data_IF_363170212504
#
_entry.id   IF_363170212504
#
_cell.length_a   1.000
_cell.length_b   1.000
_cell.length_c   1.000
_cell.angle_alpha   90.00
_cell.angle_beta   90.00
_cell.angle_gamma   90.00
#
_symmetry.space_group_name_H-M   'P 1'
#
loop_
_entity.id
_entity.type
_entity.pdbx_description
1 polymer ?
#
# COMPACT_ATOMS: atom_id res chain seq x y z
N UNK A 1 -18.58 -26.81 -26.03
CA UNK A 1 -17.35 -26.56 -26.33
C UNK A 1 -17.35 -25.36 -26.38
N UNK A 2 -16.37 -24.76 -26.02
CA UNK A 2 -16.10 -23.47 -25.40
C UNK A 2 -16.00 -22.30 -26.32
N UNK A 3 -16.78 -21.06 -26.01
CA UNK A 3 -16.52 -19.72 -26.57
C UNK A 3 -15.34 -19.08 -25.59
N UNK A 4 -14.24 -19.32 -26.32
CA UNK A 4 -13.05 -18.71 -25.29
C UNK A 4 -13.53 -17.37 -25.25
N UNK A 5 -13.78 -16.51 -24.31
CA UNK A 5 -13.99 -15.12 -24.72
C UNK A 5 -12.60 -14.33 -24.25
N UNK A 6 -12.01 -13.59 -25.86
CA UNK A 6 -10.45 -12.79 -25.72
C UNK A 6 -11.27 -11.41 -24.69
N UNK A 7 -10.61 -11.27 -24.16
CA UNK A 7 -10.38 -10.42 -23.33
C UNK A 7 -9.17 -9.23 -24.06
N UNK A 8 -10.07 -8.33 -24.33
CA UNK A 8 -9.62 -6.97 -25.30
C UNK A 8 -8.84 -6.37 -24.30
N UNK A 9 -7.24 -6.31 -24.50
CA UNK A 9 -6.24 -5.62 -23.68
C UNK A 9 -6.82 -4.05 -24.60
N UNK A 10 -7.14 -3.40 -23.89
CA UNK A 10 -7.23 -1.59 -23.94
C UNK A 10 -5.59 -1.23 -23.27
N UNK A 11 -5.00 -1.14 -24.37
CA UNK A 11 -3.74 -0.51 -24.36
C UNK A 11 -4.03 0.97 -23.41
N UNK A 12 -3.89 1.27 -22.35
CA UNK A 12 -3.83 2.41 -21.96
C UNK A 12 -3.04 3.50 -21.69
N UNK A 13 -2.31 4.54 -22.85
CA UNK A 13 -1.12 5.08 -22.76
C UNK A 13 -0.86 5.71 -21.53
N UNK A 14 0.35 5.04 -21.10
CA UNK A 14 1.49 5.48 -19.59
C UNK A 14 1.44 7.06 -20.50
N UNK A 15 0.78 7.27 -19.09
CA UNK A 15 1.13 9.40 -19.63
C UNK A 15 2.11 8.99 -18.46
N UNK A 16 3.41 9.90 -19.08
CA UNK A 16 4.52 10.02 -17.95
C UNK A 16 4.43 11.01 -17.00
N UNK A 17 4.31 10.35 -15.75
CA UNK A 17 3.94 11.37 -14.60
C UNK A 17 5.24 12.02 -14.36
N UNK A 18 4.81 13.10 -14.40
CA UNK A 18 5.62 14.28 -13.63
C UNK A 18 5.20 14.43 -12.68
N UNK A 19 6.25 13.88 -11.09
CA UNK A 19 5.28 14.48 -10.23
C UNK A 19 5.64 15.53 -10.13
N UNK A 20 4.76 16.58 -9.85
CA UNK A 20 4.49 18.00 -9.63
C UNK A 20 4.54 18.00 -8.00
N UNK A 21 5.21 19.17 -7.58
CA UNK A 21 5.27 19.38 -5.85
C UNK A 21 3.78 19.16 -5.69
N UNK A 22 3.25 18.46 -4.65
CA UNK A 22 1.97 18.57 -4.22
C UNK A 22 1.03 16.98 -4.80
N UNK A 23 1.17 16.38 -5.69
CA UNK A 23 0.54 15.14 -6.48
C UNK A 23 0.90 14.16 -5.23
N UNK A 24 -0.03 13.44 -4.92
CA UNK A 24 -0.01 12.81 -4.14
C UNK A 24 -0.09 10.75 -4.84
N UNK A 25 0.32 9.71 -4.78
CA UNK A 25 0.10 8.76 -5.34
C UNK A 25 -1.40 7.93 -5.81
N UNK A 26 -2.37 8.44 -4.50
CA UNK A 26 -3.84 8.79 -4.97
C UNK A 26 -4.55 9.61 -6.32
N UNK A 27 -3.77 10.30 -6.34
CA UNK A 27 -4.43 11.69 -7.32
C UNK A 27 -4.03 11.05 -8.73
N UNK A 28 -2.67 9.89 -8.86
CA UNK A 28 -3.05 9.32 -9.86
C UNK A 28 -3.86 7.81 -10.38
N UNK A 29 -4.64 7.99 -9.12
CA UNK A 29 -5.49 6.52 -9.14
C UNK A 29 -6.65 6.89 -10.13
N UNK A 30 -6.96 6.32 -11.36
CA UNK A 30 -7.93 6.03 -12.40
C UNK A 30 -9.10 5.49 -11.81
N UNK A 31 -9.83 6.23 -10.66
CA UNK A 31 -11.17 5.82 -10.20
C UNK A 31 -12.18 5.44 -11.62
N UNK A 32 -12.15 4.14 -11.96
CA UNK A 32 -13.17 4.02 -13.03
C UNK A 32 -14.06 3.30 -12.50
N UNK A 33 -15.42 3.95 -12.19
CA UNK A 33 -16.39 3.64 -11.69
C UNK A 33 -16.68 2.16 -12.63
N UNK A 34 -16.22 1.00 -12.07
CA UNK A 34 -16.65 -0.14 -12.76
C UNK A 34 -17.99 -0.29 -12.68
N UNK A 35 -18.72 -0.86 -14.14
CA UNK A 35 -20.08 -1.41 -14.43
C UNK A 35 -20.73 -2.38 -13.95
N UNK A 36 -19.65 -3.14 -12.74
CA UNK A 36 -19.46 -4.62 -12.37
C UNK A 36 -19.60 -3.96 -10.23
N UNK A 37 -21.41 -3.83 -10.81
CA UNK A 37 -21.77 -3.87 -9.29
C UNK A 37 -21.30 -4.70 -8.23
N UNK A 38 -20.62 -4.12 -6.95
CA UNK A 38 -20.58 -5.06 -5.91
C UNK A 38 -19.84 -6.15 -5.60
N UNK A 39 -18.61 -6.16 -6.30
CA UNK A 39 -17.23 -7.08 -6.01
C UNK A 39 -16.19 -6.01 -5.01
N UNK A 40 -16.33 -6.78 -3.95
CA UNK A 40 -15.14 -6.30 -3.05
C UNK A 40 -14.20 -6.79 -3.41
N UNK A 41 -12.74 -5.70 -4.00
CA UNK A 41 -11.83 -6.27 -3.92
C UNK A 41 -11.05 -7.35 -3.13
N UNK A 42 -10.53 -8.31 -3.58
CA UNK A 42 -9.31 -9.26 -2.72
C UNK A 42 -8.28 -8.05 -2.56
N UNK A 43 -7.26 -8.41 -0.87
CA UNK A 43 -5.82 -7.81 -0.89
C UNK A 43 -5.22 -7.94 -2.27
N UNK A 44 -5.07 -8.78 -2.80
CA UNK A 44 -4.25 -9.40 -4.11
C UNK A 44 -5.03 -8.32 -5.25
N UNK A 45 -6.09 -8.27 -5.62
CA UNK A 45 -6.65 -7.91 -6.58
C UNK A 45 -5.91 -6.14 -6.34
N UNK A 46 -6.48 -5.52 -4.85
CA UNK A 46 -6.77 -4.23 -4.71
C UNK A 46 -5.05 -3.94 -5.10
N UNK A 47 -3.71 -4.62 -4.35
CA UNK A 47 -2.30 -4.17 -4.06
C UNK A 47 -1.93 -4.44 -5.70
N UNK A 48 -2.51 -5.43 -6.54
CA UNK A 48 -2.34 -5.10 -7.61
C UNK A 48 -2.35 -4.34 -8.86
N UNK A 49 -3.79 -3.54 -8.68
CA UNK A 49 -4.68 -2.57 -9.26
C UNK A 49 -3.55 -1.21 -8.51
N UNK A 50 -3.15 -1.27 -7.48
CA UNK A 50 -2.46 -0.05 -7.12
C UNK A 50 -1.18 0.13 -7.42
N UNK A 51 -0.18 -1.20 -7.77
CA UNK A 51 0.99 -1.67 -8.92
C UNK A 51 0.44 -0.70 -10.04
N UNK A 52 -0.17 -1.45 -10.54
CA UNK A 52 -0.49 -1.03 -12.32
C UNK A 52 -0.79 0.36 -12.48
N UNK A 53 -2.05 1.13 -11.26
CA UNK A 53 -2.57 2.34 -11.98
C UNK A 53 -1.81 3.71 -10.67
N UNK A 54 -0.89 3.46 -9.88
CA UNK A 54 -0.75 4.27 -9.44
C UNK A 54 0.82 4.97 -9.47
N UNK A 55 1.27 6.00 -9.56
CA UNK A 55 2.77 6.77 -10.17
C UNK A 55 3.74 6.27 -9.31
N UNK A 56 3.30 5.69 -8.02
CA UNK A 56 4.55 4.88 -6.88
C UNK A 56 5.12 3.87 -7.90
N UNK A 57 5.78 3.60 -8.75
CA UNK A 57 6.39 2.27 -9.26
C UNK A 57 6.79 1.94 -8.21
N UNK A 58 6.10 0.28 -7.43
CA UNK A 58 6.82 -0.71 -6.95
C UNK A 58 6.57 -1.81 -7.75
N UNK A 59 7.09 -2.98 -7.12
CA UNK A 59 6.40 -3.98 -8.06
C UNK A 59 6.37 -5.30 -6.63
N UNK A 60 5.08 -5.86 -6.73
CA UNK A 60 4.92 -7.36 -5.76
C UNK A 60 5.52 -7.88 -5.83
N UNK A 61 6.50 -8.70 -5.03
CA UNK A 61 7.27 -10.01 -4.90
C UNK A 61 6.03 -11.49 -4.90
N UNK A 62 6.82 -12.42 -5.13
CA UNK A 62 6.00 -13.52 -5.82
C UNK A 62 5.66 -13.88 -4.00
N UNK A 63 6.51 -13.89 -3.05
CA UNK A 63 6.20 -13.99 -1.29
C UNK A 63 4.86 -13.02 -1.50
N UNK A 64 4.74 -12.01 -1.43
CA UNK A 64 3.58 -10.86 -1.19
C UNK A 64 2.51 -10.90 -1.64
N UNK A 65 2.76 -11.61 -3.04
CA UNK A 65 1.44 -12.25 -4.27
C UNK A 65 0.92 -13.28 -3.24
N UNK A 66 1.94 -14.02 -2.56
CA UNK A 66 1.31 -15.92 -2.02
C UNK A 66 0.25 -15.23 -0.96
N UNK A 67 0.76 -14.19 0.18
CA UNK A 67 0.46 -13.90 1.34
C UNK A 67 -0.68 -13.11 0.84
N UNK A 68 -0.82 -12.42 0.21
CA UNK A 68 -2.17 -11.10 -0.04
C UNK A 68 -3.19 -12.44 -0.59
N UNK A 69 -2.94 -13.30 -1.30
CA UNK A 69 -3.93 -14.83 -1.96
C UNK A 69 -4.21 -15.43 -0.31
N UNK A 70 -3.58 -15.98 0.21
CA UNK A 70 -3.94 -16.64 1.14
C UNK A 70 -4.29 -16.04 2.68
N UNK A 71 -4.14 -14.90 3.12
CA UNK A 71 -4.17 -13.78 4.18
C UNK A 71 -5.02 -12.80 3.39
N UNK A 72 -6.32 -12.44 2.46
CA UNK A 72 -7.30 -11.68 2.48
C UNK A 72 -7.24 -10.82 3.54
N UNK A 73 -8.18 -11.42 4.28
CA UNK A 73 -8.57 -10.74 6.22
C UNK A 73 -7.64 -10.47 7.20
N UNK A 74 -6.40 -10.00 5.94
CA UNK A 74 -5.66 -9.04 7.14
C UNK A 74 -5.66 -7.68 6.64
N UNK A 75 -5.92 -7.44 5.45
CA UNK A 75 -6.45 -6.29 4.54
C UNK A 75 -7.43 -5.20 4.06
N UNK A 76 -8.02 -4.88 5.23
CA UNK A 76 -7.07 -4.95 6.66
C UNK A 76 -7.81 -5.45 7.44
N UNK A 77 -7.11 -5.93 8.59
CA UNK A 77 -7.64 -6.79 9.95
C UNK A 77 -8.27 -5.88 10.63
N UNK A 78 -9.70 -6.66 10.68
CA UNK A 78 -10.67 -6.07 11.45
C UNK A 78 -10.21 -6.24 12.91
N UNK A 79 -11.30 -4.97 14.25
CA UNK A 79 -10.33 -5.24 15.26
C UNK A 79 -10.02 -6.13 15.93
N UNK A 80 -11.22 -7.53 16.18
CA UNK A 80 -11.29 -8.52 16.79
C UNK A 80 -10.11 -9.10 16.22
N UNK A 81 -9.84 -9.64 14.89
CA UNK A 81 -9.01 -10.52 14.35
C UNK A 81 -7.72 -10.45 15.34
N UNK A 82 -6.99 -11.91 15.24
CA UNK A 82 -6.02 -12.22 16.06
C UNK A 82 -4.51 -12.29 15.56
N UNK A 83 -4.07 -11.22 14.46
CA UNK A 83 -2.84 -12.25 13.72
C UNK A 83 -1.86 -13.11 14.25
N UNK A 84 -1.73 -13.95 13.95
CA UNK A 84 -0.58 -15.28 14.97
C UNK A 84 0.78 -14.24 15.06
N UNK A 85 1.76 -13.77 15.95
CA UNK A 85 3.08 -13.85 16.34
C UNK A 85 4.00 -14.31 14.65
N UNK A 86 3.63 -15.64 14.61
CA UNK A 86 4.79 -16.09 13.31
C UNK A 86 4.02 -15.71 12.33
N UNK A 87 3.52 -14.78 12.31
CA UNK A 87 3.29 -13.71 10.69
C UNK A 87 4.17 -12.61 10.87
N UNK A 88 4.32 -12.12 12.12
CA UNK A 88 4.62 -11.05 12.23
C UNK A 88 6.43 -10.80 12.38
N UNK A 89 7.11 -10.33 11.06
CA UNK A 89 8.73 -10.37 11.89
C UNK A 89 9.23 -9.23 12.38
N UNK A 90 9.18 -9.42 13.97
CA UNK A 90 9.76 -7.96 14.55
C UNK A 90 11.31 -7.66 14.43
N UNK A 91 11.89 -8.11 13.56
CA UNK A 91 13.68 -7.49 13.23
C UNK A 91 13.25 -7.43 11.93
N UNK A 92 12.56 -7.60 11.24
CA UNK A 92 12.25 -6.92 10.28
C UNK A 92 12.23 -5.38 9.65
N UNK A 93 13.29 -4.91 9.04
CA UNK A 93 13.06 -3.24 9.37
C UNK A 93 13.63 -3.09 7.74
N UNK A 94 13.21 -1.76 7.50
CA UNK A 94 13.47 -0.80 6.24
C UNK A 94 14.73 -1.36 5.38
N UNK A 95 15.92 -1.71 6.11
CA UNK A 95 17.07 -1.44 5.83
C UNK A 95 17.51 -3.42 4.93
N UNK A 96 16.31 -4.23 5.37
CA UNK A 96 16.14 -5.55 4.95
C UNK A 96 15.51 -5.67 3.29
N UNK A 97 14.44 -4.61 3.52
CA UNK A 97 13.52 -4.40 2.47
C UNK A 97 14.33 -3.90 1.27
N UNK A 98 14.91 -2.84 1.61
CA UNK A 98 15.82 -1.96 0.34
C UNK A 98 16.72 -3.17 -0.51
N UNK A 99 17.54 -3.46 1.09
CA UNK A 99 18.84 -4.14 0.40
C UNK A 99 18.43 -5.50 -0.64
N UNK A 100 17.30 -6.14 -0.33
CA UNK A 100 16.67 -7.26 -1.74
C UNK A 100 15.11 -7.54 -1.07
N UNK A 101 14.31 -6.82 -1.68
CA UNK A 101 12.78 -7.03 -1.29
C UNK A 101 12.33 -8.62 -1.77
N UNK A 102 12.74 -9.20 -2.74
CA UNK A 102 12.80 -10.68 -2.86
C UNK A 102 13.09 -11.60 -1.88
N UNK A 103 13.24 -11.23 -0.80
CA UNK A 103 13.56 -11.84 0.17
C UNK A 103 12.50 -12.12 0.72
N UNK A 104 11.38 -11.00 1.18
CA UNK A 104 10.18 -10.40 1.94
C UNK A 104 9.13 -10.36 1.46
N UNK A 105 7.99 -10.42 2.29
CA UNK A 105 6.66 -10.73 1.63
C UNK A 105 6.07 -11.27 2.01
N UNK A 106 6.30 -12.54 3.24
CA UNK A 106 5.78 -13.71 3.17
C UNK A 106 5.48 -13.58 4.50
N UNK A 107 5.84 -12.48 5.32
CA UNK A 107 5.63 -11.57 6.69
C UNK A 107 5.58 -10.55 6.97
N UNK A 108 4.68 -10.22 7.81
CA UNK A 108 4.25 -8.81 7.91
C UNK A 108 5.83 -8.53 9.41
N UNK A 109 5.85 -6.56 8.71
CA UNK A 109 6.79 -5.94 8.92
C UNK A 109 6.07 -5.09 9.97
N UNK A 110 6.49 -4.84 11.63
CA UNK A 110 5.64 -3.64 12.56
C UNK A 110 6.52 -2.67 12.50
N UNK A 111 6.03 -1.35 12.37
CA UNK A 111 6.94 0.08 12.14
C UNK A 111 6.43 0.62 13.58
N UNK A 112 6.62 1.10 14.94
CA UNK A 112 6.53 1.64 15.67
C UNK A 112 7.25 2.63 15.97
N UNK A 113 6.08 4.08 16.42
CA UNK A 113 6.39 5.80 16.21
C UNK A 113 6.63 6.03 15.51
N UNK A 114 6.11 5.71 14.16
CA UNK A 114 5.96 6.31 13.18
C UNK A 114 5.69 7.69 12.90
N UNK A 115 6.27 8.72 12.60
CA UNK A 115 5.04 10.15 12.01
C UNK A 115 4.51 9.98 11.12
N UNK A 116 3.26 11.05 10.79
CA UNK A 116 2.57 10.72 9.72
C UNK A 116 2.90 12.38 8.46
N UNK A 117 3.67 11.89 7.88
CA UNK A 117 4.25 12.98 7.08
C UNK A 117 3.04 13.71 6.37
N UNK A 118 2.03 12.75 5.76
CA UNK A 118 1.06 13.19 5.01
C UNK A 118 -0.05 11.90 4.85
N UNK A 119 -1.05 11.95 4.91
CA UNK A 119 -2.20 11.50 4.82
C UNK A 119 -3.50 11.84 4.11
N UNK A 120 -3.94 10.86 3.52
CA UNK A 120 -5.28 10.86 2.19
C UNK A 120 -6.37 9.93 2.05
N UNK A 121 -6.84 10.28 1.94
CA UNK A 121 -8.28 9.57 1.63
C UNK A 121 -8.99 9.08 0.38
N UNK A 122 -9.33 8.86 -0.43
CA UNK A 122 -9.88 8.21 -1.82
C UNK A 122 -10.95 7.05 -1.76
N UNK A 123 -12.32 7.56 -2.23
CA UNK A 123 -13.27 6.74 -2.28
C UNK A 123 -13.05 6.41 -3.83
N UNK A 124 -12.72 4.74 -3.55
CA UNK A 124 -12.75 4.00 -4.65
C UNK A 124 -14.28 3.84 -5.57
N UNK A 125 -14.74 3.19 -4.75
CA UNK A 125 -16.76 2.82 -5.27
C UNK A 125 -17.27 3.56 -3.79
N UNK A 126 -18.75 3.25 -4.20
CA UNK A 126 -19.62 4.05 -3.32
C UNK A 126 -19.13 3.09 -1.56
N UNK A 127 -18.85 3.88 -0.84
CA UNK A 127 -18.62 3.15 0.37
C UNK A 127 -17.24 2.29 1.09
N UNK A 128 -16.75 2.55 -0.16
CA UNK A 128 -15.19 1.90 -0.23
C UNK A 128 -13.99 3.09 0.00
N UNK A 129 -13.26 2.98 0.43
CA UNK A 129 -12.34 3.83 0.44
C UNK A 129 -10.35 3.15 0.63
N UNK A 130 -9.75 3.76 -0.19
CA UNK A 130 -8.72 3.32 0.21
C UNK A 130 -7.89 4.88 0.68
N UNK A 131 -7.24 4.36 1.98
CA UNK A 131 -6.27 5.50 2.76
C UNK A 131 -4.65 5.37 2.39
N UNK A 132 -4.11 6.23 1.90
CA UNK A 132 -2.83 6.54 1.63
C UNK A 132 -1.91 6.80 2.67
N UNK A 133 -0.74 6.78 3.49
CA UNK A 133 -0.12 7.67 4.36
C UNK A 133 1.47 7.71 4.04
N UNK A 134 1.94 8.57 3.98
CA UNK A 134 3.62 8.62 3.80
C UNK A 134 3.85 8.37 5.29
N UNK A 135 5.05 8.36 5.82
CA UNK A 135 5.60 7.75 7.26
C UNK A 135 6.99 8.16 7.34
N UNK A 136 7.16 8.35 8.34
CA UNK A 136 8.69 8.26 8.88
C UNK A 136 9.21 7.66 10.06
N UNK A 137 9.93 6.98 10.37
CA UNK A 137 10.19 6.23 11.83
C UNK A 137 11.53 6.82 12.13
N UNK A 138 11.69 6.98 13.63
CA UNK A 138 12.95 7.65 14.12
C UNK A 138 14.32 7.33 13.98
N UNK A 139 14.42 6.68 12.54
CA UNK A 139 15.65 6.18 12.42
C UNK A 139 15.69 7.28 11.03
N UNK A 140 14.84 8.34 10.20
CA UNK A 140 14.57 8.83 9.49
C UNK A 140 14.39 7.69 8.21
N UNK A 141 14.13 6.38 8.35
CA UNK A 141 13.40 5.89 7.35
C UNK A 141 12.26 6.28 6.95
N UNK A 142 12.05 6.25 5.78
CA UNK A 142 10.70 7.06 4.78
C UNK A 142 9.43 5.35 4.45
N UNK A 143 8.40 5.18 4.87
CA UNK A 143 7.34 4.50 3.97
C UNK A 143 6.44 4.94 3.32
N UNK A 144 5.55 4.00 2.49
CA UNK A 144 4.53 4.38 1.80
C UNK A 144 3.30 3.74 2.20
N UNK A 145 2.49 3.50 2.55
CA UNK A 145 1.16 2.39 3.29
C UNK A 145 -0.01 2.88 2.64
N UNK A 146 -0.35 1.95 1.74
CA UNK A 146 -1.61 1.47 1.56
C UNK A 146 -2.32 0.86 2.57
N UNK A 147 -3.57 1.59 2.63
CA UNK A 147 -4.53 0.75 3.59
C UNK A 147 -6.22 0.51 3.21
N UNK A 148 -6.43 -0.21 2.66
CA UNK A 148 -7.93 -0.99 2.45
C UNK A 148 -9.13 -0.38 3.53
N UNK A 149 -9.06 1.25 3.51
CA UNK A 149 -10.13 1.40 4.20
C UNK A 149 -9.96 3.04 4.66
N UNK A 150 -10.99 3.48 6.05
CA UNK A 150 -10.77 4.76 6.19
C UNK A 150 -10.07 4.67 7.42
N UNK A 151 -9.37 5.59 7.94
CA UNK A 151 -8.39 5.76 8.75
C UNK A 151 -9.27 7.21 9.90
N UNK A 152 -10.32 6.82 10.36
CA UNK A 152 -11.05 8.60 10.93
C UNK A 152 -10.50 8.80 11.94
N UNK A 153 -9.14 8.59 12.77
CA UNK A 153 -8.52 9.25 13.72
C UNK A 153 -7.06 9.22 13.43
N UNK A 154 -6.38 8.96 12.35
CA UNK A 154 -4.89 9.46 12.09
C UNK A 154 -5.39 10.50 11.05
N UNK A 155 -4.48 11.78 11.22
CA UNK A 155 -4.32 12.62 11.22
C UNK A 155 -2.67 12.95 10.68
N UNK A 156 -2.55 14.17 9.87
CA UNK A 156 -1.44 14.49 9.42
C UNK A 156 -0.53 15.40 10.82
N UNK A 157 0.88 14.84 10.95
CA UNK A 157 1.54 15.47 11.97
C UNK A 157 1.44 14.17 13.46
N UNK A 158 0.55 13.26 13.61
CA UNK A 158 0.26 12.51 14.20
C UNK A 158 1.02 10.81 14.37
N UNK A 159 1.34 10.48 15.47
CA UNK A 159 2.33 9.14 15.44
C UNK A 159 1.43 8.36 15.59
N UNK A 160 1.61 7.14 15.22
CA UNK A 160 0.72 5.83 14.47
C UNK A 160 2.10 4.70 14.74
N UNK A 161 1.38 3.36 15.40
CA UNK A 161 1.93 2.17 15.17
C UNK A 161 1.14 1.38 13.70
N UNK A 162 2.39 0.67 12.91
CA UNK A 162 1.46 0.12 11.53
C UNK A 162 2.46 -1.47 11.35
N UNK A 163 1.54 -1.82 11.75
CA UNK A 163 1.17 -3.55 10.99
C UNK A 163 1.10 -3.56 9.35
N UNK A 164 2.04 -3.83 8.82
CA UNK A 164 2.00 -3.83 7.19
C UNK A 164 2.53 -4.95 6.49
N UNK A 165 1.87 -5.56 5.82
CA UNK A 165 3.28 -6.81 4.58
C UNK A 165 4.03 -6.03 3.17
N UNK A 166 5.09 -5.69 3.51
CA UNK A 166 5.98 -4.99 2.69
C UNK A 166 6.18 -5.71 0.91
N UNK A 167 5.22 -4.89 0.43
CA UNK A 167 5.31 -4.67 -1.07
C UNK A 167 6.45 -5.17 -1.84
N UNK A 168 7.41 -3.99 -1.46
CA UNK A 168 8.48 -3.45 -2.13
C UNK A 168 9.30 -2.51 -1.83
N UNK A 169 10.03 -1.76 -2.86
CA UNK A 169 10.67 -0.40 -2.45
C UNK A 169 9.62 0.52 -3.69
N UNK A 170 9.75 1.94 -3.89
CA UNK A 170 9.49 2.70 -4.47
C UNK A 170 10.36 4.16 -4.11
N UNK A 171 10.44 4.92 -4.76
CA UNK A 171 10.72 6.40 -4.92
C UNK A 171 10.22 7.93 -5.26
N UNK A 172 10.24 8.29 -4.92
CA UNK A 172 9.39 10.10 -5.08
C UNK A 172 10.43 11.13 -5.04
N UNK A 173 10.27 11.77 -6.36
CA UNK A 173 10.96 13.50 -6.35
C UNK A 173 10.58 14.03 -5.04
N UNK A 174 11.59 14.62 -4.02
CA UNK A 174 11.26 15.31 -2.51
C UNK A 174 11.44 16.90 -3.42
N UNK A 175 10.91 17.53 -2.60
CA UNK A 175 10.70 19.26 -2.47
C UNK A 175 12.36 19.71 -2.65
N UNK A 176 13.48 18.87 -2.39
CA UNK A 176 14.80 19.36 -2.55
C UNK A 176 15.51 19.15 -3.84
N UNK A 177 14.18 18.47 -4.38
CA UNK A 177 15.23 17.99 -6.19
C UNK A 177 15.65 16.81 -6.20
N UNK A 178 16.13 16.21 -5.05
CA UNK A 178 16.35 14.71 -4.83
C UNK A 178 15.17 13.67 -4.82
N UNK A 179 15.63 12.55 -4.98
CA UNK A 179 14.54 11.29 -4.86
C UNK A 179 14.50 10.79 -3.70
N UNK A 180 13.60 10.59 -2.99
CA UNK A 180 13.19 9.95 -1.88
C UNK A 180 12.86 8.46 -1.78
N UNK A 181 13.40 7.31 -1.22
CA UNK A 181 13.48 6.59 -1.14
C UNK A 181 12.44 6.20 -0.05
N UNK A 182 11.77 4.84 -0.78
CA UNK A 182 10.37 4.57 0.43
C UNK A 182 9.89 2.69 0.31
N UNK A 183 10.24 2.15 1.53
CA UNK A 183 9.41 1.11 1.59
C UNK A 183 7.58 0.57 1.00
N UNK A 184 7.32 -0.08 0.39
CA UNK A 184 6.08 0.34 0.24
C UNK A 184 5.13 -0.88 1.22
N UNK A 185 3.93 -0.31 1.70
CA UNK A 185 3.61 -1.82 2.42
C UNK A 185 1.96 -1.34 2.19
N UNK A 186 1.35 -2.82 2.07
CA UNK A 186 0.35 -3.11 2.35
C UNK A 186 -0.44 -3.09 4.01
N UNK A 187 -0.77 -1.91 4.12
CA UNK A 187 -1.85 -1.79 5.32
C UNK A 187 -2.76 -2.97 6.03
N UNK A 188 -1.92 -3.58 6.92
CA UNK A 188 -2.91 -4.36 8.02
C UNK A 188 -3.63 -3.79 8.89
N UNK A 189 -2.64 -3.35 10.07
CA UNK A 189 -3.26 -2.14 10.72
C UNK A 189 -2.44 -0.66 10.85
N UNK A 190 -3.08 -0.33 11.28
CA UNK A 190 -2.50 1.42 11.52
C UNK A 190 -3.61 1.62 12.84
N UNK A 191 -2.79 2.29 13.56
CA UNK A 191 -3.25 2.90 15.25
C UNK A 191 -2.68 4.20 15.42
N UNK A 192 -4.00 5.36 15.74
CA UNK A 192 -2.81 6.35 16.89
C UNK A 192 -2.44 6.04 17.56
N UNK A 193 -1.49 6.62 18.33
CA UNK A 193 -0.83 6.35 19.51
C UNK A 193 -0.65 7.65 20.49
N UNK A 194 -1.35 8.69 19.73
CA UNK A 194 -0.74 9.77 20.88
C UNK A 194 -2.21 10.05 21.67
#
# INVERSE_FOLDING_TARGET
MAAKTIMKRIAIAALSAVILQGVTPLDSLNVYASENTGASYTALDLYTYIQDQCSTEYTLTEKAETFLEEHDDFFPASPELVIPDEMIDAELDFRHINKNPSRYGDKLMRISDAYVIQVQEQEMEEGHYLTWLNLIDGEEQQYSVYYNGELDDVFEDDTVEVTGLPLGTSSFENTEGGDTLVVVLAGCRVNNID
#
